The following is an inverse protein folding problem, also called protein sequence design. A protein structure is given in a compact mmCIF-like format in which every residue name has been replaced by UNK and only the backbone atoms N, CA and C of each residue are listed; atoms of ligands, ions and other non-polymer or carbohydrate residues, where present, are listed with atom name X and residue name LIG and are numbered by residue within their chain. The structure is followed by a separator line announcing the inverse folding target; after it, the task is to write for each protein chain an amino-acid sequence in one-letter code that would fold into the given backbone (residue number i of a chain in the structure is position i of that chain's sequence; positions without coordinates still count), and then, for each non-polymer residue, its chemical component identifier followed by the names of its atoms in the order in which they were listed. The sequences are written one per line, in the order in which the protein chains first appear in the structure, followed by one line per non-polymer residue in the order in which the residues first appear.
data_IF_872174085929
#
_entry.id   IF_872174085929
#
_cell.length_a   1.000
_cell.length_b   1.000
_cell.length_c   1.000
_cell.angle_alpha   90.00
_cell.angle_beta   90.00
_cell.angle_gamma   90.00
#
_symmetry.space_group_name_H-M   'P 1'
#
loop_
_entity.id
_entity.type
_entity.pdbx_description
1 polymer ?
#
# COMPACT_ATOMS: atom_id res chain seq x y z
N UNK A 1 8.92 5.66 7.58
CA UNK A 1 8.44 6.81 8.11
C UNK A 1 8.47 7.52 8.86
N UNK A 2 8.44 8.92 8.86
CA UNK A 2 8.73 9.99 9.43
C UNK A 2 8.02 10.58 10.54
N UNK A 3 8.58 10.78 11.76
CA UNK A 3 7.91 11.17 13.14
C UNK A 3 6.67 12.26 12.92
N UNK A 4 5.33 12.52 13.32
CA UNK A 4 4.64 13.60 13.10
C UNK A 4 5.67 14.86 13.83
N UNK A 5 6.88 14.95 14.68
CA UNK A 5 7.19 16.21 15.17
C UNK A 5 8.42 16.67 13.71
N UNK A 6 8.65 15.69 12.80
CA UNK A 6 9.36 15.69 11.88
C UNK A 6 10.93 15.31 11.81
N UNK A 7 11.24 15.28 13.40
CA UNK A 7 12.80 15.37 13.92
C UNK A 7 13.34 13.46 13.70
N UNK A 8 12.47 12.51 13.75
CA UNK A 8 13.06 11.20 13.30
C UNK A 8 12.35 10.11 12.35
N UNK A 9 13.45 9.63 11.87
CA UNK A 9 12.64 8.64 11.09
C UNK A 9 13.58 7.26 11.42
N UNK A 10 11.91 6.41 11.45
CA UNK A 10 11.56 5.27 11.64
C UNK A 10 12.10 4.34 10.26
N UNK A 11 12.77 2.86 9.94
CA UNK A 11 13.05 2.37 8.83
C UNK A 11 13.09 1.01 9.23
N UNK A 12 13.17 0.43 7.80
CA UNK A 12 13.24 -1.52 7.96
C UNK A 12 14.93 -1.31 7.81
N UNK A 13 15.42 -2.18 7.72
CA UNK A 13 16.58 -2.77 7.28
C UNK A 13 17.10 -3.92 7.27
N UNK A 14 17.28 -4.43 6.02
CA UNK A 14 17.41 -5.96 5.98
C UNK A 14 18.95 -6.41 5.68
N UNK A 15 19.23 -7.50 6.61
CA UNK A 15 20.52 -8.13 6.30
C UNK A 15 20.19 -9.37 5.80
N UNK A 16 21.52 -9.64 4.73
CA UNK A 16 21.45 -10.75 4.06
C UNK A 16 22.95 -11.75 4.61
N UNK A 17 22.47 -12.62 5.42
CA UNK A 17 23.59 -14.13 6.06
C UNK A 17 23.46 -14.77 5.08
N UNK A 18 24.27 -14.49 4.04
CA UNK A 18 24.80 -15.51 2.61
C UNK A 18 25.36 -17.09 3.15
N UNK A 19 25.93 -17.38 4.33
CA UNK A 19 26.23 -18.49 4.78
C UNK A 19 24.95 -19.63 5.00
N UNK A 20 24.06 -18.84 5.79
CA UNK A 20 22.84 -19.34 6.11
C UNK A 20 21.66 -19.47 4.77
N UNK A 21 21.61 -18.64 3.50
CA UNK A 21 20.67 -18.47 2.62
C UNK A 21 19.70 -18.00 3.77
N UNK A 22 19.99 -17.08 4.38
CA UNK A 22 18.23 -16.33 4.96
C UNK A 22 18.75 -14.78 4.82
N UNK A 23 17.68 -14.18 5.44
CA UNK A 23 17.85 -12.76 5.43
C UNK A 23 16.96 -12.55 6.77
N UNK A 24 17.01 -11.18 7.45
CA UNK A 24 17.13 -10.61 9.21
C UNK A 24 16.57 -9.29 8.38
N UNK A 25 15.79 -8.54 8.77
CA UNK A 25 15.04 -7.51 9.00
C UNK A 25 14.64 -6.81 9.95
N UNK A 26 15.32 -6.01 10.68
CA UNK A 26 15.52 -5.36 11.81
C UNK A 26 14.40 -3.41 11.84
N UNK A 27 13.80 -3.07 12.42
CA UNK A 27 13.24 -2.00 12.70
C UNK A 27 14.42 -0.72 13.24
N UNK A 28 14.79 0.17 12.55
CA UNK A 28 15.74 1.15 12.65
C UNK A 28 15.10 2.40 13.44
N UNK A 29 15.94 3.34 14.13
CA UNK A 29 15.61 4.72 14.34
C UNK A 29 16.76 5.34 14.01
N UNK A 30 16.46 6.64 13.11
CA UNK A 30 17.67 7.54 12.95
C UNK A 30 16.82 9.06 12.96
N UNK A 31 17.65 10.30 13.27
CA UNK A 31 17.34 11.49 13.10
C UNK A 31 17.47 12.23 11.79
N UNK A 32 16.73 13.10 11.52
CA UNK A 32 16.48 13.74 10.54
C UNK A 32 17.89 14.03 10.12
N UNK A 33 18.99 14.46 11.36
CA UNK A 33 19.65 15.01 10.78
C UNK A 33 21.32 14.15 10.55
N UNK A 34 20.76 13.13 10.45
CA UNK A 34 21.58 11.89 10.35
C UNK A 34 22.17 11.21 11.59
N UNK A 35 21.98 11.96 12.73
CA UNK A 35 22.69 10.95 14.09
C UNK A 35 21.97 10.18 14.72
N UNK A 36 21.90 9.92 16.06
CA UNK A 36 21.89 8.55 16.96
C UNK A 36 21.06 7.26 15.83
N UNK A 37 22.01 7.12 14.86
CA UNK A 37 21.18 5.58 14.38
C UNK A 37 21.15 4.40 15.73
N UNK A 38 19.85 3.85 15.47
CA UNK A 38 19.78 2.39 17.07
C UNK A 38 19.03 2.07 15.99
N UNK A 39 19.83 0.37 16.17
CA UNK A 39 18.62 -0.37 16.25
C UNK A 39 17.10 -0.82 17.32
N UNK A 40 16.03 -0.55 16.87
CA UNK A 40 14.81 -0.58 17.90
C UNK A 40 14.76 -2.18 18.20
N UNK A 41 15.03 -3.54 17.46
CA UNK A 41 14.44 -4.72 17.46
C UNK A 41 15.37 -5.45 17.31
N UNK A 42 15.34 -6.48 18.04
CA UNK A 42 16.40 -7.77 18.08
C UNK A 42 15.93 -9.14 18.57
N UNK A 43 14.75 -9.34 17.51
CA UNK A 43 13.76 -10.23 18.37
C UNK A 43 13.97 -11.88 17.12
N UNK A 44 14.16 -12.40 17.26
CA UNK A 44 14.24 -14.07 16.52
C UNK A 44 13.46 -13.76 14.84
N UNK A 45 12.26 -13.12 14.73
CA UNK A 45 11.27 -12.77 13.93
C UNK A 45 11.76 -11.46 12.84
N UNK A 46 11.52 -11.94 11.83
CA UNK A 46 11.89 -10.28 10.85
C UNK A 46 10.49 -8.92 11.49
N UNK A 47 10.97 -7.79 11.20
CA UNK A 47 10.15 -6.97 11.39
C UNK A 47 9.87 -6.02 10.20
N UNK A 48 8.78 -5.77 10.00
CA UNK A 48 8.82 -4.89 8.69
C UNK A 48 7.71 -3.90 9.05
N UNK A 49 7.69 -3.12 8.07
CA UNK A 49 6.32 -1.76 7.33
C UNK A 49 6.19 -1.15 9.23
N UNK A 50 7.14 -0.50 9.67
CA UNK A 50 7.24 0.68 10.66
C UNK A 50 6.60 2.13 10.36
N UNK A 51 5.67 1.91 11.27
CA UNK A 51 5.03 3.42 11.03
C UNK A 51 5.07 4.25 12.17
N UNK A 52 4.51 5.59 12.56
CA UNK A 52 4.40 6.14 13.85
C UNK A 52 2.60 6.33 13.80
N UNK A 53 2.68 6.17 15.31
CA UNK A 53 0.89 6.77 15.69
C UNK A 53 1.20 7.94 15.35
N UNK A 54 -0.31 8.57 15.88
CA UNK A 54 -0.70 9.47 15.29
C UNK A 54 0.11 11.17 16.43
N UNK A 55 0.43 10.75 17.32
CA UNK A 55 0.54 11.35 18.18
C UNK A 55 2.61 11.25 18.22
N UNK A 56 3.02 10.66 17.94
CA UNK A 56 4.20 9.66 17.82
C UNK A 56 4.74 9.67 18.93
N UNK A 57 4.13 8.63 20.05
CA UNK A 57 4.32 8.49 21.12
C UNK A 57 4.79 6.55 21.06
N UNK A 58 4.56 6.19 19.96
CA UNK A 58 4.63 5.22 19.72
C UNK A 58 5.29 4.44 18.11
N UNK A 59 6.32 3.52 17.79
CA UNK A 59 6.00 3.19 16.48
C UNK A 59 5.12 1.80 16.78
N UNK A 60 4.55 1.41 15.39
CA UNK A 60 3.47 0.24 14.69
C UNK A 60 4.35 -0.23 13.87
N UNK A 61 4.55 -1.75 13.91
CA UNK A 61 5.41 -2.07 13.34
C UNK A 61 4.48 -3.79 12.53
N UNK A 62 5.13 -4.35 11.93
CA UNK A 62 4.78 -5.64 11.73
C UNK A 62 5.88 -7.39 12.18
N UNK A 63 5.25 -8.27 13.12
CA UNK A 63 6.20 -8.99 13.07
C UNK A 63 5.08 -10.57 13.66
N UNK A 64 6.38 -11.39 13.22
CA UNK A 64 5.78 -12.52 13.31
C UNK A 64 6.27 -13.36 14.63
N UNK A 65 6.16 -12.64 15.83
CA UNK A 65 7.40 -13.23 16.79
C UNK A 65 6.34 -13.80 18.08
N UNK A 66 4.86 -13.86 17.45
CA UNK A 66 3.59 -14.58 18.32
C UNK A 66 3.44 -16.30 17.19
N UNK A 67 4.05 -16.37 16.19
CA UNK A 67 3.50 -17.42 15.52
C UNK A 67 2.91 -17.01 14.21
N UNK A 68 2.23 -16.25 14.31
CA UNK A 68 1.43 -15.55 12.98
C UNK A 68 2.58 -13.55 12.41
N UNK A 69 2.08 -13.61 11.59
CA UNK A 69 2.13 -11.90 11.75
C UNK A 69 1.45 -11.13 11.52
N UNK A 70 1.70 -10.52 12.51
CA UNK A 70 0.40 -9.25 13.38
C UNK A 70 1.09 -8.21 13.46
N UNK A 71 0.14 -7.21 13.99
CA UNK A 71 0.36 -5.13 14.14
C UNK A 71 1.40 -5.58 15.61
N UNK A 72 2.21 -4.84 16.25
CA UNK A 72 3.15 -4.57 17.13
C UNK A 72 3.05 -3.56 17.73
N UNK A 73 3.33 -2.50 18.76
CA UNK A 73 3.75 -1.51 19.01
C UNK A 73 5.10 -1.51 19.90
N UNK A 74 5.39 -0.26 19.48
CA UNK A 74 6.88 -0.21 21.07
C UNK A 74 6.97 1.00 21.06
N UNK A 75 7.72 1.23 22.51
CA UNK A 75 8.37 2.61 22.35
C UNK A 75 9.01 3.41 21.33
N UNK A 76 9.67 4.38 21.12
CA UNK A 76 10.88 5.06 20.54
C UNK A 76 11.97 4.77 20.65
N UNK A 77 12.35 4.25 22.09
CA UNK A 77 13.28 3.67 22.67
C UNK A 77 13.38 2.33 22.28
N UNK A 78 12.50 1.72 21.80
CA UNK A 78 12.85 0.14 21.47
C UNK A 78 12.04 -0.46 22.86
N UNK A 79 11.41 0.00 23.90
CA UNK A 79 10.65 -0.73 25.01
C UNK A 79 9.12 -0.55 24.90
N UNK A 80 8.98 -1.24 25.86
CA UNK A 80 7.21 -1.44 25.87
C UNK A 80 6.39 -2.48 24.23
N UNK A 81 7.25 -3.43 23.85
CA UNK A 81 7.15 -3.86 22.99
C UNK A 81 5.65 -4.63 23.37
N UNK A 82 4.82 -4.89 22.22
CA UNK A 82 3.44 -5.67 22.71
C UNK A 82 2.24 -5.39 21.00
N UNK A 83 1.89 -6.79 21.16
CA UNK A 83 1.26 -7.10 20.04
C UNK A 83 -0.71 -6.28 20.41
N UNK A 84 -0.74 -6.20 19.01
CA UNK A 84 -1.78 -5.15 18.71
C UNK A 84 -2.89 -5.82 17.60
N UNK A 85 -2.62 -6.86 17.52
CA UNK A 85 -3.64 -7.23 16.80
C UNK A 85 -3.43 -9.35 16.93
N UNK A 86 -4.45 -9.95 16.66
CA UNK A 86 -4.85 -11.51 16.81
C UNK A 86 -5.52 -11.70 15.93
N UNK A 87 -5.28 -11.47 14.77
CA UNK A 87 -5.52 -11.89 13.24
C UNK A 87 -5.76 -13.59 13.23
N UNK A 88 -6.24 -14.12 13.33
CA UNK A 88 -6.10 -15.41 12.59
C UNK A 88 -5.82 -15.84 11.17
N UNK A 89 -4.72 -16.60 10.88
CA UNK A 89 -4.21 -16.90 9.70
C UNK A 89 -2.87 -15.68 10.03
N UNK A 90 -2.27 -14.53 10.57
CA UNK A 90 -1.99 -13.35 9.95
C UNK A 90 -2.55 -12.47 9.21
N UNK A 91 -1.51 -11.59 9.08
CA UNK A 91 -1.72 -10.17 8.33
C UNK A 91 -0.75 -9.95 7.29
N UNK A 92 -1.24 -8.91 6.14
CA UNK A 92 -0.20 -8.82 4.91
C UNK A 92 0.10 -7.19 5.07
N UNK A 93 -0.42 -6.30 5.52
CA UNK A 93 -0.21 -5.07 5.34
C UNK A 93 -1.22 -4.30 6.46
N UNK A 94 -1.25 -3.53 6.72
CA UNK A 94 -1.79 -2.50 7.77
C UNK A 94 -1.89 -0.65 7.64
N UNK A 95 -3.12 -0.17 7.93
CA UNK A 95 -3.46 1.05 7.60
C UNK A 95 -4.13 1.42 9.52
N UNK A 96 -4.09 2.05 9.82
CA UNK A 96 -4.74 2.84 11.21
C UNK A 96 -5.90 3.60 10.16
N UNK A 97 -7.07 4.22 10.78
CA UNK A 97 -8.08 5.06 10.24
C UNK A 97 -7.53 6.41 10.66
N UNK A 98 -7.57 7.77 10.27
CA UNK A 98 -6.91 8.99 10.90
C UNK A 98 -7.71 9.25 12.11
N UNK A 99 -8.48 8.68 12.94
CA UNK A 99 -8.40 8.49 14.17
C UNK A 99 -7.86 8.02 15.04
N UNK A 100 -7.08 6.91 14.30
CA UNK A 100 -6.59 5.92 15.51
C UNK A 100 -7.74 4.55 16.09
N UNK A 101 -8.91 4.87 15.90
CA UNK A 101 -9.99 4.04 16.09
C UNK A 101 -10.27 2.49 15.95
N UNK A 102 -10.05 2.64 14.18
CA UNK A 102 -10.25 1.33 13.72
C UNK A 102 -8.62 0.89 13.13
N UNK A 103 -8.52 -0.32 12.94
CA UNK A 103 -7.44 -1.03 12.39
C UNK A 103 -7.84 -1.58 10.86
N UNK A 104 -7.66 -1.10 9.96
CA UNK A 104 -7.94 -1.70 8.34
C UNK A 104 -6.10 -2.61 8.00
N UNK A 105 -6.79 -3.74 7.39
CA UNK A 105 -5.42 -4.57 7.54
C UNK A 105 -5.79 -5.97 6.25
N UNK A 106 -4.80 -5.92 5.40
CA UNK A 106 -5.23 -7.32 4.38
C UNK A 106 -4.97 -8.11 4.74
N UNK A 107 -5.33 -9.42 4.27
CA UNK A 107 -5.41 -10.78 4.85
C UNK A 107 -5.25 -12.30 4.01
N UNK A 108 -4.74 -13.44 3.72
CA UNK A 108 -4.88 -13.91 2.38
C UNK A 108 -6.29 -14.56 2.50
N UNK A 109 -7.37 -15.05 1.80
CA UNK A 109 -8.54 -15.64 1.88
C UNK A 109 -8.29 -16.74 1.01
N UNK A 110 -8.75 -17.98 1.66
CA UNK A 110 -9.18 -19.12 0.66
C UNK A 110 -10.37 -19.34 -0.08
N UNK A 111 -10.23 -19.00 -1.10
CA UNK A 111 -11.79 -19.02 -2.36
C UNK A 111 -11.45 -20.45 -2.93
N UNK A 112 -10.67 -21.56 -2.81
CA UNK A 112 -11.04 -22.31 -3.57
C UNK A 112 -10.37 -23.24 -3.00
N UNK A 113 -11.00 -24.73 -3.43
CA UNK A 113 -10.42 -25.96 -2.86
C UNK A 113 -9.57 -26.67 -3.23
N UNK A 114 -8.36 -27.12 -2.45
CA UNK A 114 -7.57 -27.58 -2.87
C UNK A 114 -7.91 -29.09 -2.67
N UNK A 115 -6.88 -29.87 -2.95
CA UNK A 115 -6.82 -31.49 -2.84
C UNK A 115 -6.99 -32.06 -1.62
N UNK A 116 -6.50 -31.08 -0.71
CA UNK A 116 -6.73 -31.87 0.48
C UNK A 116 -8.43 -31.58 1.18
N UNK A 117 -9.02 -30.85 0.52
CA UNK A 117 -9.93 -30.45 0.98
C UNK A 117 -10.96 -31.07 0.30
N UNK A 118 -10.49 -31.72 -1.24
CA UNK A 118 -11.94 -32.38 -1.85
C UNK A 118 -11.64 -33.96 -1.54
N UNK A 119 -10.27 -34.35 -1.27
CA UNK A 119 -10.13 -35.44 -0.45
C UNK A 119 -9.12 -35.61 0.66
N UNK A 120 -10.17 -35.55 1.72
CA UNK A 120 -9.28 -35.25 2.89
C UNK A 120 -8.21 -37.02 3.61
N UNK A 121 -8.25 -37.85 2.91
CA UNK A 121 -7.63 -38.62 3.27
C UNK A 121 -6.20 -38.87 2.68
N UNK A 122 -5.94 -37.81 1.52
CA UNK A 122 -4.81 -37.32 1.01
C UNK A 122 -4.24 -35.88 1.54
N UNK A 123 -4.11 -35.96 2.95
CA UNK A 123 -3.24 -34.70 3.56
C UNK A 123 -2.24 -34.02 2.86
N UNK A 124 -1.26 -35.23 2.72
CA UNK A 124 0.02 -34.64 1.64
C UNK A 124 0.19 -34.80 0.62
N UNK A 125 -1.07 -34.80 -0.91
CA UNK A 125 -0.59 -34.77 -1.96
C UNK A 125 -0.66 -32.82 -1.88
N UNK A 126 0.84 -33.19 -3.18
CA UNK A 126 1.30 -32.02 -3.97
C UNK A 126 0.02 -31.41 -5.03
N UNK A 127 -0.54 -32.55 -4.94
CA UNK A 127 -1.70 -32.06 -6.40
C UNK A 127 -2.42 -31.40 -6.92
N UNK A 128 -2.55 -30.83 -7.81
CA UNK A 128 -3.40 -29.07 -7.94
C UNK A 128 -4.89 -29.28 -8.75
N UNK A 129 -5.89 -28.68 -8.69
CA UNK A 129 -7.10 -28.85 -9.60
C UNK A 129 -6.95 -27.51 -9.76
N UNK A 130 -7.30 -27.08 -11.40
CA UNK A 130 -7.08 -26.12 -11.61
C UNK A 130 -8.02 -25.73 -12.83
N UNK A 131 -9.43 -25.32 -12.73
CA UNK A 131 -10.80 -25.50 -13.77
C UNK A 131 -10.31 -24.08 -15.52
N UNK A 132 -9.27 -23.36 -14.86
CA UNK A 132 -9.53 -21.98 -15.50
C UNK A 132 -8.12 -21.22 -15.37
N UNK A 133 -7.59 -20.15 -15.77
CA UNK A 133 -6.76 -19.61 -16.05
C UNK A 133 -6.51 -18.33 -14.64
N UNK A 134 -5.39 -18.00 -14.14
CA UNK A 134 -4.83 -17.60 -13.36
C UNK A 134 -4.35 -18.31 -11.87
N UNK A 135 -4.36 -19.64 -12.32
CA UNK A 135 -3.88 -20.43 -11.69
C UNK A 135 -2.55 -20.25 -11.01
N UNK A 136 -1.87 -19.82 -11.78
CA UNK A 136 0.07 -19.57 -11.14
C UNK A 136 0.11 -17.84 -11.64
N UNK A 137 0.40 -17.14 -10.78
CA UNK A 137 1.14 -16.08 -11.42
C UNK A 137 2.80 -15.77 -10.81
N UNK A 138 3.38 -15.87 -11.94
CA UNK A 138 4.90 -15.36 -12.14
C UNK A 138 5.28 -17.28 -11.23
N UNK A 139 6.00 -17.25 -9.97
CA UNK A 139 6.57 -18.19 -9.38
C UNK A 139 5.60 -19.03 -8.12
N UNK A 140 4.05 -17.99 -8.26
CA UNK A 140 3.52 -18.22 -6.62
C UNK A 140 2.03 -18.91 -7.57
N UNK A 141 1.59 -19.88 -6.43
CA UNK A 141 0.30 -20.55 -6.75
C UNK A 141 -0.54 -19.59 -6.71
N UNK A 142 -1.76 -19.52 -7.03
CA UNK A 142 -3.24 -18.72 -7.14
C UNK A 142 -3.78 -19.16 -5.97
N UNK A 143 -3.64 -19.22 -5.07
CA UNK A 143 -4.86 -20.63 -3.92
C UNK A 143 -5.61 -19.84 -3.03
N UNK A 144 -5.04 -18.87 -3.05
CA UNK A 144 -5.59 -17.35 -2.30
C UNK A 144 -5.51 -16.29 -2.63
N UNK A 145 -6.65 -14.89 -2.15
CA UNK A 145 -6.78 -13.98 -3.03
C UNK A 145 -6.71 -12.88 -1.23
N UNK A 146 -5.94 -12.03 -1.76
CA UNK A 146 -5.84 -10.97 -0.50
C UNK A 146 -6.88 -10.16 -0.61
N UNK A 147 -7.74 -9.80 0.76
CA UNK A 147 -9.44 -8.88 0.81
C UNK A 147 -8.89 -8.32 2.04
N UNK A 148 -8.96 -7.36 1.97
CA UNK A 148 -9.22 -5.56 2.99
C UNK A 148 -10.15 -6.06 3.92
N UNK A 149 -9.82 -6.13 5.54
CA UNK A 149 -10.73 -6.15 6.28
C UNK A 149 -10.78 -4.72 7.16
N UNK A 150 -11.45 -4.44 8.37
CA UNK A 150 -11.36 -3.29 9.33
C UNK A 150 -11.95 -3.98 10.64
N UNK A 151 -11.27 -3.64 11.82
CA UNK A 151 -12.05 -4.31 12.82
C UNK A 151 -11.29 -3.19 13.67
N UNK A 152 -12.39 -2.80 14.80
CA UNK A 152 -11.86 -1.83 16.15
C UNK A 152 -11.85 -2.53 17.39
N UNK A 153 -11.83 -3.91 17.33
CA UNK A 153 -11.17 -4.18 18.31
C UNK A 153 -9.85 -5.38 18.59
N UNK A 154 -8.94 -4.83 18.13
CA UNK A 154 -7.61 -5.77 17.66
C UNK A 154 -7.70 -7.56 17.01
N UNK A 155 -8.69 -7.08 15.71
CA UNK A 155 -8.97 -8.21 15.21
C UNK A 155 -9.61 -9.78 15.62
N UNK A 156 -10.67 -9.27 16.69
CA UNK A 156 -11.14 -9.86 17.32
C UNK A 156 -12.86 -10.41 16.27
N UNK A 157 -13.16 -9.21 16.42
CA UNK A 157 -14.09 -9.09 15.04
C UNK A 157 -13.63 -8.54 13.66
N UNK A 158 -14.01 -8.96 12.79
CA UNK A 158 -13.33 -8.29 11.65
C UNK A 158 -14.51 -8.54 10.57
N UNK A 159 -14.26 -7.15 9.44
CA UNK A 159 -15.17 -7.00 8.56
C UNK A 159 -14.50 -7.08 7.30
N UNK A 160 -14.89 -8.41 6.73
CA UNK A 160 -14.14 -8.35 5.07
C UNK A 160 -14.97 -7.76 4.16
N UNK A 161 -14.45 -6.80 3.83
CA UNK A 161 -15.15 -5.67 2.81
C UNK A 161 -15.43 -6.44 1.42
N UNK A 162 -14.33 -7.12 1.08
CA UNK A 162 -14.72 -8.54 -0.19
C UNK A 162 -15.40 -9.10 -0.29
N UNK A 163 -16.31 -9.49 0.87
CA UNK A 163 -16.89 -10.83 1.31
C UNK A 163 -17.41 -11.59 0.07
N UNK A 164 -17.01 -13.10 0.17
CA UNK A 164 -17.72 -13.62 -1.38
C UNK A 164 -16.82 -13.35 -2.70
N UNK A 165 -16.33 -12.20 -3.19
CA UNK A 165 -15.61 -11.57 -3.96
C UNK A 165 -14.14 -12.23 -4.30
N UNK A 166 -14.42 -13.08 -5.72
CA UNK A 166 -13.34 -13.83 -6.40
C UNK A 166 -12.08 -12.87 -6.82
N UNK A 167 -11.67 -11.41 -6.56
CA UNK A 167 -10.44 -10.87 -7.04
C UNK A 167 -9.90 -10.24 -5.38
N UNK A 168 -8.70 -9.83 -5.74
CA UNK A 168 -8.05 -9.72 -4.82
C UNK A 168 -7.50 -7.80 -4.61
N UNK A 169 -7.04 -7.43 -3.44
CA UNK A 169 -7.21 -6.19 -3.25
C UNK A 169 -5.59 -6.10 -1.75
N UNK A 170 -4.61 -5.63 -1.95
CA UNK A 170 -3.84 -5.15 -3.39
C UNK A 170 -3.65 -6.47 -4.47
N UNK A 171 -3.15 -5.53 -5.80
CA UNK A 171 -3.66 -6.20 -6.87
C UNK A 171 -2.11 -6.67 -6.76
N UNK A 172 -1.95 -8.28 -6.88
CA UNK A 172 -0.72 -9.08 -7.13
C UNK A 172 -0.07 -8.78 -8.93
N UNK A 173 1.63 -8.88 -8.92
CA UNK A 173 2.33 -9.52 -7.73
C UNK A 173 2.60 -8.34 -7.14
N UNK A 174 2.92 -7.08 -7.47
CA UNK A 174 3.36 -5.98 -6.86
C UNK A 174 2.84 -5.17 -5.97
N UNK A 175 1.07 -4.94 -6.07
CA UNK A 175 0.38 -4.17 -4.79
C UNK A 175 0.82 -4.51 -3.44
N UNK A 176 0.75 -3.71 -3.01
CA UNK A 176 0.71 -3.11 -1.14
C UNK A 176 0.16 -2.29 -0.38
N UNK A 177 0.01 -1.75 0.67
CA UNK A 177 -0.44 -0.95 1.34
C UNK A 177 -0.44 0.42 0.69
N UNK A 178 0.25 0.65 -0.54
CA UNK A 178 0.10 2.06 -1.42
C UNK A 178 -1.26 1.69 -2.06
N UNK A 179 -1.75 1.24 -2.66
CA UNK A 179 -2.93 0.56 -3.25
C UNK A 179 -4.02 0.96 -2.34
N UNK A 180 -3.87 0.75 -1.19
CA UNK A 180 -5.20 1.14 -0.12
C UNK A 180 -5.26 2.65 0.57
N UNK A 181 -6.19 3.28 0.47
CA UNK A 181 -5.90 4.84 1.60
C UNK A 181 -7.59 4.77 2.54
N UNK A 182 -7.20 5.33 3.48
CA UNK A 182 -8.75 5.64 4.04
C UNK A 182 -9.09 7.40 3.52
N UNK A 183 -10.30 7.55 3.53
CA UNK A 183 -10.82 8.59 3.59
C UNK A 183 -10.62 9.63 4.96
N UNK A 184 -10.23 11.16 4.53
CA UNK A 184 -9.68 11.81 5.79
C UNK A 184 -10.99 11.61 7.01
N UNK A 185 -12.32 11.40 6.56
CA UNK A 185 -12.97 11.41 7.81
C UNK A 185 -12.94 10.17 8.20
N UNK A 186 -12.14 8.96 7.77
CA UNK A 186 -12.33 7.38 8.09
C UNK A 186 -13.74 7.14 7.53
N UNK A 187 -14.73 7.33 6.61
CA UNK A 187 -16.23 7.05 6.77
C UNK A 187 -15.83 6.02 5.17
N UNK A 188 -14.81 6.38 4.45
CA UNK A 188 -14.72 5.18 3.30
C UNK A 188 -12.92 4.69 3.25
N UNK A 189 -12.90 3.52 2.24
CA UNK A 189 -11.58 2.77 1.98
C UNK A 189 -12.12 3.12 0.62
N UNK A 190 -10.54 3.64 0.08
CA UNK A 190 -10.29 3.93 -1.28
C UNK A 190 -9.42 2.37 -1.65
N UNK A 191 -9.40 2.01 -2.59
CA UNK A 191 -8.51 0.76 -3.09
C UNK A 191 -8.49 0.36 -4.67
N UNK A 192 -7.21 0.13 -5.06
CA UNK A 192 -7.31 -0.36 -6.39
C UNK A 192 -7.80 -1.85 -6.66
N UNK A 193 -8.29 -2.12 -7.67
CA UNK A 193 -8.91 -3.70 -7.66
C UNK A 193 -8.80 -4.27 -9.26
N UNK A 194 -8.55 -4.93 -9.62
CA UNK A 194 -8.71 -5.61 -10.86
C UNK A 194 -10.22 -7.23 -10.65
N UNK A 195 -11.68 -6.14 -11.04
CA UNK A 195 -12.57 -6.88 -10.81
C UNK A 195 -12.99 -8.05 -11.86
N UNK A 196 -11.69 -8.56 -12.01
CA UNK A 196 -12.07 -9.57 -13.11
C UNK A 196 -11.78 -11.03 -12.60
N UNK A 197 -11.73 -12.12 -13.32
CA UNK A 197 -11.40 -13.71 -13.25
C UNK A 197 -11.27 -14.32 -14.52
N UNK A 198 -10.32 -15.72 -14.53
CA UNK A 198 -9.81 -16.82 -15.11
C UNK A 198 -9.24 -15.83 -16.37
N UNK A 199 -9.55 -16.05 -17.74
CA UNK A 199 -8.79 -15.26 -18.66
C UNK A 199 -9.15 -14.11 -18.81
N UNK A 200 -10.07 -12.92 -18.81
CA UNK A 200 -9.96 -11.99 -18.32
C UNK A 200 -9.40 -11.02 -17.75
N UNK A 201 -8.76 -11.93 -16.64
CA UNK A 201 -7.87 -11.44 -15.29
C UNK A 201 -6.97 -11.48 -16.22
N UNK A 202 -6.28 -12.72 -16.84
CA UNK A 202 -4.99 -13.13 -17.02
C UNK A 202 -4.72 -12.13 -18.55
N UNK A 203 -5.82 -11.60 -19.06
CA UNK A 203 -5.24 -10.56 -20.17
C UNK A 203 -5.54 -9.28 -20.35
N UNK A 204 -5.53 -8.69 -18.90
CA UNK A 204 -6.25 -7.09 -18.73
C UNK A 204 -5.38 -6.85 -17.38
N UNK A 205 -5.04 -5.73 -17.85
CA UNK A 205 -4.35 -4.61 -17.11
C UNK A 205 -5.20 -3.89 -16.37
N UNK A 206 -6.02 -3.29 -16.66
CA UNK A 206 -7.39 -2.82 -16.34
C UNK A 206 -7.71 -2.99 -14.81
N UNK A 207 -7.08 -2.18 -13.91
CA UNK A 207 -7.62 -1.99 -12.44
C UNK A 207 -8.50 -0.89 -12.66
N UNK A 208 -9.41 -0.87 -11.30
CA UNK A 208 -10.22 0.59 -10.89
C UNK A 208 -9.69 1.01 -9.20
N UNK A 209 -9.97 2.04 -9.20
CA UNK A 209 -10.71 2.46 -7.38
C UNK A 209 -11.73 2.56 -7.28
N UNK A 210 -12.08 1.87 -6.33
CA UNK A 210 -12.99 1.29 -5.49
C UNK A 210 -13.37 2.16 -4.23
N UNK A 211 -14.40 2.82 -4.47
CA UNK A 211 -14.37 3.54 -2.99
C UNK A 211 -15.96 2.37 -2.17
N UNK A 212 -15.01 2.22 -0.83
CA UNK A 212 -16.24 1.69 0.10
C UNK A 212 -16.46 1.78 1.01
N UNK A 213 -17.58 2.13 1.51
CA UNK A 213 -18.48 2.94 2.19
C UNK A 213 -18.77 2.07 3.68
N UNK A 214 -18.23 2.32 5.08
CA UNK A 214 -17.94 1.77 5.98
C UNK A 214 -19.50 1.71 6.55
N UNK A 215 -20.11 2.71 6.87
CA UNK A 215 -21.80 2.83 7.29
C UNK A 215 -22.41 2.09 6.74
N UNK A 216 -22.45 2.33 5.34
CA UNK A 216 -23.08 1.93 4.18
C UNK A 216 -23.36 0.37 3.70
N UNK A 217 -22.14 -0.06 3.59
CA UNK A 217 -21.43 -1.45 2.90
C UNK A 217 -21.13 -0.81 1.36
N UNK A 218 -21.76 0.37 1.02
CA UNK A 218 -21.80 0.87 -0.33
C UNK A 218 -20.40 0.97 -1.03
N UNK A 219 -20.49 -0.16 -2.32
CA UNK A 219 -18.98 0.01 -2.83
C UNK A 219 -19.13 0.44 -4.02
N UNK A 220 -18.55 1.86 -5.07
CA UNK A 220 -18.52 2.40 -5.70
C UNK A 220 -17.37 2.66 -6.86
N UNK A 221 -17.07 1.87 -7.84
CA UNK A 221 -16.17 2.89 -9.14
C UNK A 221 -16.24 3.95 -9.37
N UNK A 222 -15.11 4.53 -9.04
CA UNK A 222 -14.53 5.63 -9.16
C UNK A 222 -14.16 5.79 -10.60
N UNK A 223 -13.03 5.44 -11.45
CA UNK A 223 -12.67 5.47 -12.89
C UNK A 223 -13.07 4.34 -13.52
N UNK A 224 -14.59 4.09 -13.29
CA UNK A 224 -15.33 3.00 -14.63
C UNK A 224 -15.12 3.98 -15.25
N UNK A 225 -14.69 3.31 -16.83
CA UNK A 225 -14.83 3.27 -18.25
C UNK A 225 -13.59 3.83 -18.21
N UNK A 226 -12.33 4.29 -17.66
CA UNK A 226 -10.97 4.52 -17.17
C UNK A 226 -10.65 2.51 -18.00
N UNK A 227 -9.15 2.65 -18.80
CA UNK A 227 -8.75 1.43 -19.41
C UNK A 227 -7.48 1.48 -18.62
N UNK A 228 -6.66 0.44 -18.45
CA UNK A 228 -5.64 0.31 -17.94
C UNK A 228 -5.68 0.40 -16.24
N UNK A 229 -4.10 0.42 -15.94
CA UNK A 229 -3.96 0.17 -14.27
C UNK A 229 -4.43 1.71 -14.20
N UNK A 230 -5.28 1.91 -13.10
CA UNK A 230 -5.30 2.63 -11.98
C UNK A 230 -5.04 2.66 -10.21
N UNK A 231 -4.22 3.34 -10.28
CA UNK A 231 -3.45 2.54 -8.87
C UNK A 231 -3.42 3.57 -7.96
N UNK A 232 -2.64 3.04 -6.56
CA UNK A 232 -1.72 4.47 -5.92
C UNK A 232 -2.37 5.49 -5.32
N UNK A 233 -3.91 5.58 -5.03
CA UNK A 233 -4.51 6.69 -4.44
C UNK A 233 -3.93 6.97 -3.19
N UNK A 234 -3.83 8.47 -3.35
CA UNK A 234 -3.87 9.02 -2.52
C UNK A 234 -4.75 10.27 -2.34
N UNK A 235 -5.28 10.52 -0.71
CA UNK A 235 -6.24 11.82 -0.21
C UNK A 235 -5.71 12.92 -0.07
N UNK A 236 -6.04 14.20 -0.62
CA UNK A 236 -5.92 15.33 0.00
C UNK A 236 -6.12 15.59 1.27
N UNK A 237 -5.12 16.54 1.51
CA UNK A 237 -4.96 16.63 3.46
C UNK A 237 -6.51 17.09 3.65
N UNK A 238 -7.21 17.77 2.76
CA UNK A 238 -8.58 18.63 3.00
C UNK A 238 -9.48 17.86 3.38
N UNK A 239 -9.26 16.48 2.53
CA UNK A 239 -10.40 14.91 2.44
C UNK A 239 -10.89 15.35 0.86
N UNK A 240 -11.51 16.62 -0.25
CA UNK A 240 -12.12 16.62 -0.98
C UNK A 240 -11.63 16.62 -2.08
N UNK A 241 -10.16 15.61 -2.29
CA UNK A 241 -9.40 15.33 -3.67
C UNK A 241 -9.08 13.81 -3.44
N UNK A 242 -8.85 13.63 -4.62
CA UNK A 242 -8.25 11.81 -4.95
C UNK A 242 -6.92 12.24 -5.80
N UNK A 243 -5.69 11.71 -5.92
CA UNK A 243 -4.81 11.96 -6.88
C UNK A 243 -4.49 10.16 -6.96
N UNK A 244 -4.08 9.87 -8.45
CA UNK A 244 -4.02 8.57 -8.09
C UNK A 244 -3.04 8.33 -9.81
N UNK A 245 -2.26 7.44 -9.93
CA UNK A 245 -1.51 6.86 -10.90
C UNK A 245 -2.13 5.98 -11.99
N UNK A 246 -2.25 6.30 -13.06
CA UNK A 246 -3.50 6.10 -14.81
C UNK A 246 -2.41 5.31 -15.44
N UNK A 247 -2.41 4.51 -16.35
CA UNK A 247 -1.89 4.07 -17.65
C UNK A 247 -3.39 4.01 -18.36
N UNK A 248 -3.34 4.16 -19.66
CA UNK A 248 -4.29 4.28 -20.84
C UNK A 248 -4.64 3.32 -20.53
N UNK A 249 -4.12 2.04 -21.20
CA UNK A 249 -4.26 0.86 -22.05
C UNK A 249 -4.71 -0.40 -21.34
N UNK A 250 -5.44 -0.90 -21.82
CA UNK A 250 -5.62 -2.25 -20.71
C UNK A 250 -5.14 -3.68 -21.92
N UNK A 251 -4.21 -4.11 -20.97
CA UNK A 251 -3.53 -5.02 -21.64
C UNK A 251 -1.96 -4.52 -21.90
N UNK A 252 -1.28 -3.54 -21.49
CA UNK A 252 -0.45 -2.75 -22.22
C UNK A 252 0.53 -2.35 -20.97
N UNK A 253 1.66 -3.04 -20.59
CA UNK A 253 2.17 -2.61 -19.15
C UNK A 253 3.24 -1.27 -18.82
N UNK A 254 3.48 -1.03 -20.67
CA UNK A 254 4.52 0.16 -20.72
C UNK A 254 4.21 1.08 -21.02
N UNK A 255 2.89 1.65 -21.22
CA UNK A 255 2.19 2.54 -20.70
C UNK A 255 2.75 3.44 -19.87
N UNK A 256 2.23 5.02 -19.83
CA UNK A 256 2.99 5.86 -19.18
C UNK A 256 2.17 5.84 -18.26
N UNK A 257 2.39 6.15 -16.39
CA UNK A 257 1.59 6.35 -15.68
C UNK A 257 1.39 7.75 -15.91
N UNK A 258 0.09 8.02 -16.06
CA UNK A 258 -0.31 9.67 -16.24
C UNK A 258 -1.00 9.87 -14.70
N UNK A 259 -0.99 11.53 -14.01
CA UNK A 259 -1.19 12.01 -12.80
C UNK A 259 -3.28 12.64 -13.18
N UNK A 260 -3.55 11.86 -12.40
CA UNK A 260 -5.33 12.08 -12.55
C UNK A 260 -5.29 13.03 -11.01
N UNK A 261 -6.02 13.41 -11.42
CA UNK A 261 -6.85 14.31 -10.06
C UNK A 261 -8.25 13.89 -10.17
N UNK A 262 -8.73 13.65 -9.02
CA UNK A 262 -10.32 13.82 -9.08
C UNK A 262 -10.74 14.58 -7.62
N UNK A 263 -12.08 15.81 -8.19
CA UNK A 263 -12.81 16.00 -6.97
C UNK A 263 -13.87 15.45 -6.87
N UNK A 264 -13.86 15.10 -4.85
CA UNK A 264 -14.67 13.86 -5.07
C UNK A 264 -16.00 14.56 -5.08
N UNK A 265 -16.41 15.99 -4.67
CA UNK A 265 -17.47 16.04 -4.91
C UNK A 265 -18.48 16.46 -5.74
N UNK A 266 -17.84 16.94 -7.20
CA UNK A 266 -18.33 16.96 -8.48
C UNK A 266 -18.00 15.61 -9.17
N UNK A 267 -17.19 14.65 -8.56
CA UNK A 267 -16.62 13.63 -9.33
C UNK A 267 -16.03 14.21 -10.98
N UNK A 268 -15.16 15.61 -11.06
CA UNK A 268 -14.81 15.68 -12.26
C UNK A 268 -13.44 15.12 -12.00
N UNK A 269 -12.96 14.66 -13.24
CA UNK A 269 -11.48 14.28 -13.11
C UNK A 269 -10.62 14.53 -14.65
N UNK A 270 -9.35 15.17 -13.70
CA UNK A 270 -8.73 15.53 -14.83
C UNK A 270 -7.12 15.08 -15.03
N UNK A 271 -6.83 15.28 -16.11
CA UNK A 271 -4.99 14.45 -16.11
C UNK A 271 -4.29 15.69 -16.12
N UNK A 272 -3.60 15.83 -15.28
CA UNK A 272 -2.91 17.58 -15.07
C UNK A 272 -1.39 16.58 -15.98
N UNK A 273 -0.97 15.51 -15.98
CA UNK A 273 0.38 14.77 -17.20
C UNK A 273 0.23 15.07 -18.81
N UNK A 274 -0.58 15.82 -18.92
CA UNK A 274 -0.91 16.17 -20.47
C UNK A 274 0.25 17.01 -21.26
N UNK A 275 0.84 16.59 -22.21
CA UNK A 275 2.11 17.21 -22.45
C UNK A 275 3.36 17.07 -21.77
N UNK A 276 3.14 16.26 -20.54
CA UNK A 276 4.43 16.00 -19.73
C UNK A 276 4.95 14.64 -20.10
N UNK A 277 6.03 14.06 -20.78
CA UNK A 277 6.64 13.56 -21.69
C UNK A 277 7.20 11.75 -20.37
N UNK A 278 6.90 11.95 -19.21
CA UNK A 278 7.29 11.17 -18.33
C UNK A 278 6.60 10.56 -17.59
N UNK A 279 6.86 9.17 -16.79
CA UNK A 279 6.22 8.75 -15.56
C UNK A 279 5.64 9.59 -13.99
N UNK A 280 4.72 9.48 -13.72
CA UNK A 280 4.78 10.12 -12.55
C UNK A 280 4.47 8.90 -11.85
N UNK A 281 4.98 8.90 -10.51
CA UNK A 281 4.69 7.92 -9.59
C UNK A 281 5.33 8.30 -8.12
N UNK A 282 4.66 7.46 -7.00
CA UNK A 282 4.91 7.57 -5.86
C UNK A 282 4.62 9.61 -5.56
N UNK A 283 3.25 9.37 -5.94
CA UNK A 283 2.19 11.03 -5.31
C UNK A 283 2.22 11.15 -4.31
N UNK A 284 2.52 12.12 -3.63
CA UNK A 284 2.24 13.12 -2.42
C UNK A 284 2.07 14.39 -2.06
N UNK A 285 0.87 14.55 -1.54
CA UNK A 285 0.26 15.75 -1.44
C UNK A 285 1.19 17.11 -0.61
N UNK A 286 1.25 18.19 -1.27
CA UNK A 286 2.02 19.13 0.00
C UNK A 286 0.82 19.35 0.83
N UNK A 287 1.25 19.35 1.98
CA UNK A 287 0.31 20.06 3.15
C UNK A 287 -0.74 21.06 3.32
N UNK A 288 -0.49 21.73 2.17
CA UNK A 288 -1.53 22.93 2.08
C UNK A 288 -2.95 22.15 0.84
N UNK A 289 -2.65 20.81 0.02
CA UNK A 289 -3.49 20.85 -0.60
C UNK A 289 -3.30 21.39 -1.97
N UNK A 290 -2.10 22.28 -2.37
CA UNK A 290 -2.43 23.14 -3.76
C UNK A 290 -1.34 21.96 -4.79
N UNK A 291 -0.39 21.63 -4.16
CA UNK A 291 0.60 21.00 -4.99
C UNK A 291 0.48 19.54 -4.97
N UNK A 292 0.86 18.63 -5.67
CA UNK A 292 1.23 17.30 -5.27
C UNK A 292 2.66 17.46 -5.86
N UNK A 293 3.42 16.62 -5.51
CA UNK A 293 4.79 16.42 -5.64
C UNK A 293 4.92 14.16 -5.70
N UNK A 294 6.26 14.45 -6.81
CA UNK A 294 6.07 13.06 -7.52
C UNK A 294 7.56 12.99 -8.06
N UNK A 295 7.80 11.49 -8.33
CA UNK A 295 9.07 10.79 -8.85
C UNK A 295 8.99 10.71 -10.16
N UNK A 296 9.84 10.67 -11.23
CA UNK A 296 9.63 10.42 -12.36
C UNK A 296 11.44 10.56 -13.13
N UNK A 297 11.09 9.45 -13.68
CA UNK A 297 12.23 9.07 -14.46
C UNK A 297 12.61 9.82 -15.90
N UNK A 298 13.94 10.17 -15.87
CA UNK A 298 14.25 11.17 -17.30
C UNK A 298 15.84 10.74 -17.22
N UNK A 299 16.33 10.26 -18.59
CA UNK A 299 17.90 9.95 -18.71
C UNK A 299 18.53 9.62 -17.73
N UNK A 300 17.65 8.25 -17.04
CA UNK A 300 18.59 7.30 -16.57
C UNK A 300 18.48 7.76 -14.98
N UNK A 301 17.74 8.35 -14.64
CA UNK A 301 17.89 9.50 -13.22
C UNK A 301 16.39 9.64 -12.52
N UNK A 302 16.34 9.17 -11.38
CA UNK A 302 14.44 9.70 -10.89
C UNK A 302 14.66 10.66 -10.04
N UNK A 303 14.15 11.74 -10.62
CA UNK A 303 14.53 12.91 -9.65
C UNK A 303 12.74 13.34 -9.17
N UNK A 304 12.21 14.45 -8.31
CA UNK A 304 11.06 14.89 -7.70
C UNK A 304 10.93 15.68 -8.55
N UNK A 305 9.42 15.91 -8.91
CA UNK A 305 8.92 17.38 -9.42
C UNK A 305 7.35 17.29 -8.57
N UNK A 306 6.97 18.67 -8.99
CA UNK A 306 5.98 19.09 -8.48
C UNK A 306 4.72 19.37 -9.31
N UNK A 307 3.83 19.20 -9.19
CA UNK A 307 2.78 19.85 -9.91
C UNK A 307 1.80 21.27 -9.49
N UNK A 308 1.47 22.55 -9.39
CA UNK A 308 0.25 23.06 -9.13
C UNK A 308 -0.06 22.56 -9.63
N UNK A 309 -1.38 22.55 -9.20
CA UNK A 309 -3.63 22.36 -9.42
C UNK A 309 -3.73 24.03 -9.65
N UNK A 310 -3.66 24.63 -9.24
CA UNK A 310 -4.21 25.85 -9.92
C UNK A 310 -3.56 26.46 -11.22
N UNK A 311 -2.38 26.47 -11.60
CA UNK A 311 -1.73 26.90 -13.21
C UNK A 311 -1.94 25.11 -14.11
N UNK A 312 -1.38 23.95 -13.47
CA UNK A 312 -1.36 22.75 -14.33
C UNK A 312 -0.29 22.45 -14.53
N UNK A 313 1.06 23.91 -14.42
CA UNK A 313 2.25 23.77 -14.51
C UNK A 313 2.97 22.47 -13.69
N UNK A 314 3.78 21.84 -14.37
CA UNK A 314 4.89 20.77 -13.72
C UNK A 314 6.29 21.28 -13.65
N UNK A 315 6.72 21.33 -12.68
CA UNK A 315 8.50 21.86 -12.05
C UNK A 315 9.39 20.97 -11.71
N UNK A 316 10.53 20.70 -11.95
CA UNK A 316 11.29 19.98 -11.34
C UNK A 316 11.85 20.29 -10.37
N UNK A 317 12.49 19.90 -9.40
CA UNK A 317 12.34 20.25 -8.05
C UNK A 317 14.02 19.99 -7.62
N UNK A 318 14.48 18.60 -7.96
CA UNK A 318 15.90 18.20 -7.49
C UNK A 318 16.47 17.83 -8.66
N UNK A 319 17.80 18.30 -8.96
CA UNK A 319 19.02 17.90 -10.27
C UNK A 319 20.21 17.38 -9.85
N UNK A 320 20.83 16.87 -10.72
CA UNK A 320 21.99 15.58 -10.29
C UNK A 320 22.05 14.21 -10.78
N UNK A 321 22.58 13.38 -10.52
CA UNK A 321 22.53 12.18 -10.86
C UNK A 321 22.39 11.00 -9.60
N UNK A 322 21.34 11.93 -9.75
CA UNK A 322 20.29 10.90 -8.40
C UNK A 322 19.53 9.64 -8.83
N UNK A 323 19.21 8.61 -8.30
CA UNK A 323 17.98 8.07 -7.68
C UNK A 323 16.97 7.77 -6.77
N UNK A 324 15.53 8.61 -6.53
CA UNK A 324 15.02 9.20 -5.59
C UNK A 324 14.24 7.88 -5.70
N UNK A 325 13.85 7.02 -4.68
CA UNK A 325 12.98 5.76 -4.62
C UNK A 325 11.47 6.28 -3.70
N UNK A 326 11.56 7.39 -2.99
CA UNK A 326 10.41 7.45 -2.00
C UNK A 326 10.57 9.23 -1.58
N UNK A 327 9.23 9.53 -1.50
CA UNK A 327 9.31 11.01 -0.84
C UNK A 327 8.19 10.86 0.20
N UNK A 328 8.72 11.63 1.18
CA UNK A 328 8.07 11.79 2.75
C UNK A 328 7.95 13.38 3.26
N UNK A 329 6.77 13.77 3.39
CA UNK A 329 6.81 15.38 4.60
C UNK A 329 7.57 15.17 6.03
N UNK A 330 8.48 15.98 5.92
CA UNK A 330 9.04 16.00 7.67
C UNK A 330 8.62 17.38 8.48
N UNK A 331 7.48 17.42 8.71
CA UNK A 331 6.67 18.98 9.00
C UNK A 331 6.82 19.84 7.80
N UNK A 332 7.68 20.82 7.57
CA UNK A 332 7.56 21.72 6.21
C UNK A 332 8.18 21.16 5.24
N UNK A 333 9.26 19.99 5.37
CA UNK A 333 10.56 20.01 4.65
C UNK A 333 10.13 18.41 3.72
N UNK A 334 10.45 18.34 2.71
CA UNK A 334 10.03 17.83 2.10
C UNK A 334 11.58 16.98 2.27
N UNK A 335 11.72 15.21 2.57
CA UNK A 335 12.75 14.54 2.35
C UNK A 335 12.46 13.41 1.92
N UNK A 336 14.04 12.59 0.99
CA UNK A 336 13.68 11.48 0.16
C UNK A 336 14.82 10.70 0.79
N UNK A 337 14.34 9.41 0.22
CA UNK A 337 15.93 8.09 -0.22
C UNK A 337 15.82 8.10 -1.62
#
# INVERSE_FOLDING_TARGET
AVSPDGKSVVYSLTYFIIPENKSKTNIYLIDIDGNNNRCLTQSSSSEYSPTWNKDGSKILYMSADSGEMQVWEMNPDGSGRKQMSFVKGGITGFKYSPDESQLLFTAEVKLKDQVADIYPDLPLSSGRINNDLMYRHWDQWVDTFGHIFITSDNGKNTLDIMEGEMWEAPVRPWGGMEQVAWTKDGQNILYSCRKKVGKDYATSTNTDIYQYNIPTGECKNLTEGMMGYDMNVVVSPQGDKIAWESMERDGYEADKQRLFVMDLTTGEKKDYSIGFDQNATHLLWAPDGQSIYFISDRHATDQIYALSLSTGSIRKITEGKHNYIGIAWAGDKLGSI
#
